data_IF_858969977910
#
_entry.id   IF_858969977910
#
_cell.length_a   1.000
_cell.length_b   1.000
_cell.length_c   1.000
_cell.angle_alpha   90.00
_cell.angle_beta   90.00
_cell.angle_gamma   90.00
#
_symmetry.space_group_name_H-M   'P 1'
#
loop_
_entity.id
_entity.type
_entity.pdbx_description
1 polymer ?
#
# COMPACT_ATOMS: atom_id res chain seq x y z
N UNK A 1 -24.73 -19.85 -12.57
CA UNK A 1 -23.58 -19.57 -11.88
C UNK A 1 -22.98 -18.87 -11.27
N UNK A 2 -22.52 -19.74 -9.89
CA UNK A 2 -21.13 -18.69 -8.87
C UNK A 2 -20.91 -18.11 -9.62
N UNK A 3 -21.08 -16.50 -9.32
CA UNK A 3 -19.53 -15.58 -9.74
C UNK A 3 -18.55 -15.81 -8.80
N UNK A 4 -17.59 -16.54 -9.28
CA UNK A 4 -15.83 -16.26 -8.53
C UNK A 4 -15.70 -15.08 -8.29
N UNK A 5 -16.32 -14.57 -7.33
CA UNK A 5 -15.74 -13.08 -6.80
C UNK A 5 -13.86 -13.22 -7.05
N UNK A 6 -13.47 -12.42 -8.13
CA UNK A 6 -12.01 -12.36 -8.09
C UNK A 6 -11.52 -11.38 -6.38
N UNK A 7 -10.65 -12.39 -6.52
CA UNK A 7 -9.63 -11.81 -5.06
C UNK A 7 -9.07 -10.82 -5.54
N UNK A 8 -9.57 -9.66 -5.19
CA UNK A 8 -9.12 -8.00 -5.70
C UNK A 8 -7.76 -8.39 -5.47
N UNK A 9 -7.04 -7.75 -6.70
CA UNK A 9 -5.18 -7.20 -6.77
C UNK A 9 -5.41 -6.15 -5.84
N UNK A 10 -3.83 -6.02 -5.80
CA UNK A 10 -3.06 -4.77 -4.87
C UNK A 10 -3.70 -3.51 -5.32
N UNK A 11 -4.21 -3.12 -6.74
CA UNK A 11 -4.24 -1.89 -7.40
C UNK A 11 -6.04 -1.26 -6.98
N UNK A 12 -6.50 -2.54 -6.90
CA UNK A 12 -8.36 -2.29 -6.59
C UNK A 12 -8.15 -1.98 -4.92
N UNK A 13 -7.17 -3.00 -4.10
CA UNK A 13 -7.42 -2.37 -2.57
C UNK A 13 -7.00 -1.18 -2.39
N UNK A 14 -5.94 -0.60 -2.96
CA UNK A 14 -5.26 0.29 -3.01
C UNK A 14 -6.61 1.55 -3.16
N UNK A 15 -7.45 1.60 -4.46
CA UNK A 15 -8.37 2.31 -4.65
C UNK A 15 -9.75 2.15 -3.67
N UNK A 16 -10.00 1.15 -3.36
CA UNK A 16 -11.00 0.90 -2.30
C UNK A 16 -10.56 1.74 -1.15
N UNK A 17 -9.42 1.48 -0.43
CA UNK A 17 -8.81 2.19 0.63
C UNK A 17 -8.84 3.68 0.78
N UNK A 18 -8.38 4.18 -0.30
CA UNK A 18 -8.46 5.07 -0.92
C UNK A 18 -9.38 6.16 -0.49
N UNK A 19 -10.97 5.35 -1.09
CA UNK A 19 -12.27 6.06 -1.24
C UNK A 19 -12.64 5.89 0.27
N UNK A 20 -12.44 5.29 1.27
CA UNK A 20 -12.98 5.26 2.28
C UNK A 20 -12.08 6.51 2.88
N UNK A 21 -10.68 6.49 2.57
CA UNK A 21 -9.66 7.95 3.49
C UNK A 21 -10.52 8.82 3.17
N UNK A 22 -10.78 9.06 1.64
CA UNK A 22 -11.22 10.24 1.31
C UNK A 22 -13.27 10.49 1.46
N UNK A 23 -13.50 9.57 2.35
CA UNK A 23 -14.62 9.78 2.55
C UNK A 23 -14.80 10.80 4.03
N UNK A 24 -15.34 11.86 4.35
CA UNK A 24 -15.63 12.47 4.63
C UNK A 24 -16.05 11.74 6.35
N UNK A 25 -15.81 11.91 7.86
CA UNK A 25 -16.32 10.95 8.69
C UNK A 25 -17.51 11.91 9.12
N UNK A 26 -18.64 11.24 9.13
CA UNK A 26 -20.14 12.12 9.95
C UNK A 26 -20.43 12.03 11.01
N UNK A 27 -20.89 12.95 11.31
CA UNK A 27 -21.64 12.51 13.31
C UNK A 27 -21.89 11.25 13.31
N UNK A 28 -21.32 10.50 14.44
CA UNK A 28 -22.00 8.88 14.92
C UNK A 28 -21.69 7.94 13.35
N UNK A 29 -20.69 8.57 12.73
CA UNK A 29 -20.57 7.38 11.80
C UNK A 29 -18.73 7.14 11.79
N UNK A 30 -18.05 7.69 13.31
CA UNK A 30 -16.67 7.54 12.93
C UNK A 30 -16.32 6.12 13.98
N UNK A 31 -17.23 5.10 14.23
CA UNK A 31 -17.16 3.89 14.38
C UNK A 31 -16.63 2.92 13.34
N UNK A 32 -17.73 3.15 12.45
CA UNK A 32 -17.51 2.32 11.30
C UNK A 32 -16.78 2.59 10.03
N UNK A 33 -16.88 4.14 10.52
CA UNK A 33 -15.29 4.43 9.48
C UNK A 33 -14.29 4.23 9.92
N UNK A 34 -13.84 3.87 11.32
CA UNK A 34 -12.46 3.61 11.19
C UNK A 34 -12.30 2.27 11.52
N UNK A 35 -13.40 1.07 11.48
CA UNK A 35 -13.66 0.10 11.28
C UNK A 35 -13.66 -0.46 10.04
N UNK A 36 -14.10 0.14 8.61
CA UNK A 36 -13.86 -0.17 7.42
C UNK A 36 -12.71 0.63 6.83
N UNK A 37 -11.89 1.32 7.43
CA UNK A 37 -10.50 1.84 7.18
C UNK A 37 -9.16 0.59 8.16
N UNK A 38 -9.47 -0.04 9.03
CA UNK A 38 -9.13 -0.49 9.20
C UNK A 38 -9.29 -2.03 8.36
N UNK A 39 -10.26 -2.33 8.82
CA UNK A 39 -10.40 -3.88 7.66
C UNK A 39 -9.76 -3.49 6.11
N UNK A 40 -10.08 -2.60 5.43
CA UNK A 40 -9.21 -2.17 4.49
C UNK A 40 -7.22 -1.56 4.28
N UNK A 41 -6.96 -1.30 5.21
CA UNK A 41 -5.48 -1.55 5.42
C UNK A 41 -5.28 -2.54 5.52
N UNK A 42 -5.94 -3.63 6.50
CA UNK A 42 -5.08 -5.28 6.68
C UNK A 42 -5.45 -5.92 5.26
N UNK A 43 -6.58 -5.65 4.54
CA UNK A 43 -6.26 -6.40 3.36
C UNK A 43 -5.51 -5.79 2.48
N UNK A 44 -5.16 -4.43 2.21
CA UNK A 44 -4.06 -3.63 1.14
C UNK A 44 -2.93 -4.11 1.89
N UNK A 45 -2.51 -4.18 3.33
CA UNK A 45 -1.40 -4.94 4.16
C UNK A 45 -0.95 -6.47 3.31
N UNK A 46 -1.90 -7.26 3.58
CA UNK A 46 -1.48 -8.77 2.83
C UNK A 46 -1.32 -8.90 1.52
N UNK A 47 -2.12 -8.01 0.34
CA UNK A 47 -1.91 -8.06 -0.78
C UNK A 47 -0.42 -7.09 -1.27
N UNK A 48 -0.37 -6.40 -0.35
CA UNK A 48 0.93 -5.95 -0.53
C UNK A 48 2.23 -6.16 0.33
N UNK A 49 2.41 -7.05 1.21
CA UNK A 49 3.04 -8.06 1.36
C UNK A 49 3.34 -9.27 0.53
N UNK A 50 2.51 -9.67 -0.33
CA UNK A 50 2.48 -10.73 -1.20
C UNK A 50 3.19 -10.40 -2.54
N UNK A 51 3.01 -9.26 -3.35
CA UNK A 51 3.78 -8.34 -3.88
C UNK A 51 5.32 -8.08 -3.78
N UNK A 52 5.28 -7.53 -2.78
CA UNK A 52 7.11 -7.46 -2.39
C UNK A 52 7.56 -8.65 -1.88
N UNK A 53 7.40 -9.37 -1.97
CA UNK A 53 8.12 -11.37 -1.69
C UNK A 53 8.08 -11.68 -3.72
N UNK A 54 7.03 -11.06 -4.40
CA UNK A 54 7.14 -11.26 -5.89
C UNK A 54 8.39 -10.50 -6.44
N UNK A 55 8.69 -9.37 -5.87
CA UNK A 55 9.62 -7.98 -6.08
C UNK A 55 10.87 -8.91 -6.20
N UNK A 56 11.55 -9.61 -5.35
CA UNK A 56 12.56 -10.70 -4.94
C UNK A 56 13.01 -11.29 -6.18
N UNK A 57 11.76 -11.60 -6.93
CA UNK A 57 12.35 -12.54 -8.17
C UNK A 57 12.90 -11.65 -9.33
N UNK A 58 12.06 -10.74 -9.47
CA UNK A 58 12.08 -9.25 -10.20
C UNK A 58 13.42 -8.86 -10.02
N UNK A 59 13.67 -8.83 -9.17
CA UNK A 59 15.03 -7.67 -8.61
C UNK A 59 16.23 -8.75 -9.24
N UNK A 60 16.14 -10.02 -9.07
CA UNK A 60 17.38 -11.31 -9.48
C UNK A 60 16.90 -11.01 -10.65
N UNK A 61 16.27 -11.09 -11.34
CA UNK A 61 15.79 -11.21 -12.70
C UNK A 61 16.88 -9.66 -13.41
N UNK A 62 16.63 -8.38 -12.96
CA UNK A 62 16.84 -7.39 -13.17
C UNK A 62 18.98 -7.10 -12.93
N UNK A 63 19.59 -7.63 -12.05
CA UNK A 63 20.71 -7.69 -11.48
C UNK A 63 21.28 -8.53 -12.51
N UNK A 64 20.57 -9.58 -13.17
CA UNK A 64 21.44 -10.73 -13.82
C UNK A 64 21.33 -10.55 -15.02
N UNK A 65 20.40 -9.47 -16.15
CA UNK A 65 20.12 -8.55 -17.45
C UNK A 65 21.14 -7.48 -17.14
N UNK A 66 21.11 -6.71 -16.08
CA UNK A 66 21.75 -5.67 -16.42
C UNK A 66 22.10 -5.12 -15.09
N UNK A 67 23.54 -5.99 -14.62
CA UNK A 67 24.30 -5.58 -13.78
C UNK A 67 25.05 -4.13 -13.44
N UNK A 68 24.30 -2.99 -14.25
CA UNK A 68 24.69 -1.50 -14.05
C UNK A 68 23.51 -1.28 -13.33
N UNK A 69 22.40 -1.79 -13.01
CA UNK A 69 20.72 -1.49 -12.55
C UNK A 69 21.24 -1.89 -11.01
N UNK A 70 22.38 -2.08 -10.41
CA UNK A 70 22.41 -2.75 -9.03
C UNK A 70 22.00 -2.21 -7.65
N UNK A 71 22.11 -0.27 -8.26
CA UNK A 71 22.03 0.87 -7.21
C UNK A 71 20.72 0.76 -7.26
N UNK A 72 20.22 0.66 -8.74
CA UNK A 72 18.79 1.14 -8.18
C UNK A 72 17.65 0.17 -8.01
N UNK A 73 18.12 -1.01 -8.08
CA UNK A 73 17.52 -2.52 -7.92
C UNK A 73 17.85 -2.26 -5.89
N UNK A 74 18.87 -1.94 -5.59
CA UNK A 74 19.12 -1.60 -3.93
C UNK A 74 18.27 -0.45 -3.13
N UNK A 75 17.82 0.37 -3.90
CA UNK A 75 16.81 1.63 -3.34
C UNK A 75 15.66 0.73 -3.81
N UNK A 76 15.27 0.09 -4.65
CA UNK A 76 13.50 0.02 -4.48
C UNK A 76 13.70 -1.48 -2.90
N UNK A 77 14.80 -2.32 -2.79
CA UNK A 77 14.92 -3.06 -1.98
C UNK A 77 14.14 -2.02 -0.61
N UNK A 78 15.33 -1.24 -0.45
CA UNK A 78 15.21 -0.79 0.74
C UNK A 78 13.40 0.46 0.63
N UNK A 79 13.17 0.88 -0.29
CA UNK A 79 11.85 0.88 -0.06
C UNK A 79 10.58 0.05 0.48
N UNK A 80 10.85 -1.13 -0.76
CA UNK A 80 9.89 -2.63 -0.54
C UNK A 80 9.83 -2.96 1.53
N UNK A 81 11.44 -2.74 2.05
CA UNK A 81 11.78 -2.44 3.33
C UNK A 81 10.91 -1.89 4.14
N UNK A 82 10.81 -0.72 3.51
CA UNK A 82 9.74 0.83 4.34
C UNK A 82 8.60 0.80 4.17
N UNK A 83 8.04 -0.08 3.07
CA UNK A 83 6.33 -0.04 2.94
C UNK A 83 6.10 -0.83 3.99
N UNK A 84 6.49 -2.37 3.96
CA UNK A 84 6.57 -3.35 4.78
C UNK A 84 6.26 -2.97 6.21
N UNK A 85 7.34 -2.12 6.59
CA UNK A 85 7.48 -1.53 8.07
C UNK A 85 6.05 -0.25 8.18
N UNK A 86 5.75 0.30 7.10
CA UNK A 86 5.01 1.29 6.81
C UNK A 86 3.65 0.62 7.60
N UNK A 87 3.38 -0.39 6.20
CA UNK A 87 2.23 -0.89 6.07
C UNK A 87 1.97 -1.72 7.89
N UNK A 88 2.68 -1.96 8.73
CA UNK A 88 2.07 -2.75 9.57
C UNK A 88 2.22 -1.58 10.92
N UNK A 89 2.43 -0.21 10.84
CA UNK A 89 1.95 0.74 11.46
C UNK A 89 1.10 1.40 11.15
N UNK A 90 0.36 1.09 9.92
CA UNK A 90 -1.02 1.73 9.70
C UNK A 90 -2.01 0.67 10.32
N UNK A 91 -1.83 -0.48 9.86
CA UNK A 91 -2.70 -1.57 10.56
C UNK A 91 -2.83 -1.51 12.28
N UNK A 92 -1.82 -1.05 13.11
CA UNK A 92 -1.83 -0.62 14.47
C UNK A 92 -2.40 0.98 14.54
N UNK A 93 -2.01 1.60 14.02
CA UNK A 93 -2.64 2.80 13.52
C UNK A 93 -4.29 3.03 13.86
N UNK A 94 -4.91 1.95 12.64
CA UNK A 94 -6.43 2.40 12.69
C UNK A 94 -6.41 0.97 13.07
N UNK A 95 -6.01 0.45 13.79
CA UNK A 95 -6.99 -0.86 14.68
C UNK A 95 -6.66 0.18 16.18
N UNK A 96 -5.87 0.54 16.78
CA UNK A 96 -6.36 1.67 18.07
C UNK A 96 -6.89 2.72 17.62
N UNK A 97 -7.23 3.21 16.42
CA UNK A 97 -8.26 4.26 16.10
C UNK A 97 -9.37 3.68 16.01
N UNK A 98 -10.41 2.82 15.67
CA UNK A 98 -11.37 1.96 15.93
C UNK A 98 -11.74 1.40 17.36
N UNK A 99 -10.78 1.14 17.92
CA UNK A 99 -11.17 0.61 19.42
C UNK A 99 -11.69 1.99 20.37
N UNK A 100 -10.59 2.84 19.76
CA UNK A 100 -11.09 4.38 20.47
C UNK A 100 -12.31 4.97 20.11
N UNK A 101 -12.72 4.79 18.64
CA UNK A 101 -13.67 5.43 18.31
C UNK A 101 -15.04 4.55 18.82
N UNK A 102 -14.85 3.41 19.15
CA UNK A 102 -16.19 2.75 19.70
C UNK A 102 -16.11 2.84 21.22
N UNK A 103 -16.08 3.69 22.14
CA UNK A 103 -15.87 4.38 23.56
C UNK A 103 -16.03 6.17 23.64
N UNK A 104 -15.60 6.31 22.45
CA UNK A 104 -15.53 8.03 22.22
C UNK A 104 -16.46 9.00 22.91
N UNK A 105 -17.97 8.47 22.67
CA UNK A 105 -18.94 8.77 22.81
C UNK A 105 -18.94 9.71 24.06
N UNK A 106 -19.27 11.32 24.51
CA UNK A 106 -19.86 12.18 23.73
C UNK A 106 -18.38 12.84 23.14
N UNK A 107 -16.93 12.63 23.37
CA UNK A 107 -15.66 13.24 22.60
C UNK A 107 -15.44 12.89 21.47
N UNK A 108 -16.14 12.81 20.35
CA UNK A 108 -15.58 12.50 19.03
C UNK A 108 -14.58 12.93 18.47
N UNK A 109 -14.67 14.47 18.47
CA UNK A 109 -13.97 15.34 17.70
C UNK A 109 -12.42 15.16 17.70
N UNK A 110 -11.69 14.46 19.09
CA UNK A 110 -10.56 14.14 19.61
C UNK A 110 -9.94 12.85 18.37
N UNK A 111 -10.88 11.47 18.41
CA UNK A 111 -10.85 11.20 17.75
C UNK A 111 -11.07 10.85 16.00
N UNK A 112 -12.04 12.36 15.86
CA UNK A 112 -12.00 12.71 14.39
C UNK A 112 -10.95 13.33 13.71
N UNK A 113 -10.02 13.98 14.91
CA UNK A 113 -8.77 14.42 14.49
C UNK A 113 -7.92 13.68 14.28
N UNK A 114 -7.56 12.45 15.04
CA UNK A 114 -6.69 11.85 15.38
C UNK A 114 -6.52 10.69 13.92
N UNK A 115 -7.99 10.27 13.44
CA UNK A 115 -8.92 9.55 12.16
C UNK A 115 -8.25 10.48 10.91
N UNK A 116 -8.23 11.81 11.30
CA UNK A 116 -7.65 12.43 9.60
C UNK A 116 -6.55 12.33 9.48
N UNK A 117 -5.70 12.64 10.95
CA UNK A 117 -4.18 12.57 10.55
C UNK A 117 -3.80 10.91 9.99
N UNK A 118 -4.54 10.37 10.37
CA UNK A 118 -3.93 8.50 10.31
C UNK A 118 -4.53 8.61 8.46
N UNK A 119 -5.51 9.16 8.29
CA UNK A 119 -5.85 8.87 6.65
C UNK A 119 -4.99 9.64 5.59
N UNK A 120 -4.55 11.01 6.66
CA UNK A 120 -3.60 12.07 5.59
C UNK A 120 -2.31 11.54 5.20
N UNK A 121 -1.74 10.70 5.98
CA UNK A 121 -0.28 9.91 5.91
C UNK A 121 -0.60 8.26 5.50
N UNK A 122 -2.25 8.05 5.30
CA UNK A 122 -2.23 6.96 4.47
C UNK A 122 -2.45 7.21 3.18
N UNK A 123 -3.00 8.23 2.98
CA UNK A 123 -2.59 8.56 1.33
C UNK A 123 -1.47 9.22 0.65
N UNK A 124 -0.18 9.28 1.79
CA UNK A 124 0.58 9.36 1.40
C UNK A 124 1.22 7.97 0.75
N UNK A 125 1.51 6.88 1.87
CA UNK A 125 1.43 5.79 1.68
C UNK A 125 0.84 4.96 0.47
N UNK A 126 -0.23 5.26 0.29
CA UNK A 126 -0.53 4.83 -0.61
C UNK A 126 -0.35 4.81 -2.11
N UNK A 127 0.23 6.17 -2.22
CA UNK A 127 1.13 7.00 -3.70
C UNK A 127 2.56 6.41 -3.22
N UNK A 128 3.35 6.24 -2.50
CA UNK A 128 4.52 5.77 -2.38
C UNK A 128 4.65 3.74 -2.74
N UNK A 129 3.40 3.12 -2.38
CA UNK A 129 3.01 2.16 -3.05
C UNK A 129 3.37 1.86 -4.48
N UNK A 130 2.13 2.86 -5.12
CA UNK A 130 2.05 3.10 -6.31
C UNK A 130 3.17 3.55 -7.20
N UNK A 131 3.87 4.14 -6.41
CA UNK A 131 5.28 4.34 -7.10
C UNK A 131 6.21 3.69 -7.11
N UNK A 132 6.44 2.64 -5.83
CA UNK A 132 7.15 1.79 -6.26
C UNK A 132 6.80 0.39 -7.33
N UNK A 133 5.68 -0.05 -7.23
CA UNK A 133 5.19 -0.76 -8.14
C UNK A 133 5.15 -0.74 -9.66
N UNK A 134 5.51 1.23 -9.75
CA UNK A 134 5.36 1.41 -11.74
C UNK A 134 7.46 1.49 -11.20
N UNK A 135 8.13 1.60 -10.19
CA UNK A 135 9.48 1.90 -10.55
C UNK A 135 9.61 0.16 -11.00
N UNK A 136 9.38 -1.15 -10.31
CA UNK A 136 9.79 -2.10 -10.78
C UNK A 136 9.60 -2.73 -11.53
N UNK A 137 8.44 -2.12 -12.53
CA UNK A 137 8.41 -2.01 -13.65
C UNK A 137 8.70 -1.66 -15.02
N UNK A 138 9.41 -0.53 -14.10
CA UNK A 138 10.28 -0.14 -15.61
C UNK A 138 11.41 -0.11 -15.67
N UNK A 139 11.96 -0.39 -14.24
CA UNK A 139 13.70 -0.95 -14.34
C UNK A 139 13.50 -2.88 -14.79
N UNK A 140 12.27 -3.17 -14.51
CA UNK A 140 12.38 -4.92 -15.49
C UNK A 140 12.32 -4.49 -16.77
N UNK A 141 11.70 -3.06 -17.47
CA UNK A 141 11.10 -3.36 -18.66
C UNK A 141 12.97 -3.08 -19.32
N UNK A 142 13.37 -1.77 -18.59
CA UNK A 142 15.00 -1.49 -18.78
C UNK A 142 15.56 -2.52 -19.12
N UNK A 143 15.71 -3.22 -18.17
CA UNK A 143 16.67 -4.34 -18.06
C UNK A 143 16.24 -5.43 -19.17
N UNK A 144 15.55 -5.55 -20.00
CA UNK A 144 15.55 -6.47 -21.15
C UNK A 144 15.92 -5.72 -21.92
N UNK A 145 15.24 -4.39 -22.43
CA UNK A 145 15.41 -3.80 -23.80
C UNK A 145 17.16 -3.10 -23.97
N UNK A 146 17.42 -3.16 -22.70
CA UNK A 146 19.02 -2.32 -23.21
C UNK A 146 19.85 -3.75 -23.91
N UNK A 147 19.64 -4.87 -23.47
CA UNK A 147 19.82 -6.32 -23.84
C UNK A 147 19.76 -6.27 -25.68
N UNK A 148 18.80 -5.75 -26.28
CA UNK A 148 17.86 -5.24 -27.60
C UNK A 148 18.77 -4.47 -28.56
N UNK A 149 19.46 -3.37 -27.33
CA UNK A 149 20.09 -2.12 -28.06
C UNK A 149 21.59 -1.75 -28.92
N UNK A 150 21.92 -3.04 -28.66
CA UNK A 150 23.53 -3.74 -29.49
C UNK A 150 23.25 -4.21 -30.60
N UNK A 151 22.04 -4.20 -31.26
CA UNK A 151 21.53 -5.57 -32.20
C UNK A 151 21.06 -4.14 -33.75
N UNK A 152 22.31 -3.46 -34.21
CA UNK A 152 22.39 -2.72 -35.40
C UNK A 152 23.48 -1.78 -35.17
#
# INVERSE_FOLDING_TARGET
MRNAEATPDLHQALEQFENILETPVVPGELPEWCQSAMTSCVAVRQLLLRKLDDHVSIYLQIEQEDPSLESHVQTMREEDDTLRSESERFVDEFTRAAATAEVAEPNENLVEQLAGEIADRAIQFIIAVRKQERAVATWYVESLERDRGNKD
#
